data_IF_497102405361
#
_entry.id   IF_497102405361
#
_cell.length_a   1.000
_cell.length_b   1.000
_cell.length_c   1.000
_cell.angle_alpha   90.00
_cell.angle_beta   90.00
_cell.angle_gamma   90.00
#
_symmetry.space_group_name_H-M   'P 1'
#
loop_
_entity.id
_entity.type
_entity.pdbx_description
1 polymer ?
#
# COMPACT_ATOMS: atom_id res chain seq x y z
N UNK A 1 -21.38 -26.65 8.55
CA UNK A 1 -20.84 -25.64 8.88
C UNK A 1 -21.22 -24.18 8.64
N UNK A 2 -21.59 -23.28 8.89
CA UNK A 2 -22.18 -22.20 8.67
C UNK A 2 -21.41 -21.09 8.35
N UNK A 3 -20.26 -21.01 8.92
CA UNK A 3 -19.09 -19.88 8.64
C UNK A 3 -18.08 -20.31 7.89
N UNK A 4 -17.79 -19.21 7.05
CA UNK A 4 -16.68 -19.57 5.96
C UNK A 4 -15.99 -18.08 6.33
N UNK A 5 -14.42 -18.69 6.36
CA UNK A 5 -13.49 -17.05 6.28
C UNK A 5 -12.23 -17.74 4.92
N UNK A 6 -12.37 -16.90 4.20
CA UNK A 6 -11.19 -16.41 2.87
C UNK A 6 -10.39 -15.36 3.30
N UNK A 7 -9.38 -15.74 2.74
CA UNK A 7 -8.00 -14.60 2.50
C UNK A 7 -7.00 -14.43 1.86
N UNK A 8 -6.60 -13.13 1.02
CA UNK A 8 -5.95 -13.14 -0.12
C UNK A 8 -4.35 -12.78 0.57
N UNK A 9 -3.33 -13.12 0.49
CA UNK A 9 -2.11 -12.85 1.07
C UNK A 9 -1.27 -12.89 -0.41
N UNK A 10 -0.37 -11.47 -0.86
CA UNK A 10 0.57 -11.89 -1.43
C UNK A 10 1.88 -11.25 -0.60
N UNK A 11 2.85 -11.86 -1.31
CA UNK A 11 4.61 -11.20 -1.16
C UNK A 11 5.29 -10.92 -2.55
N UNK A 12 6.04 -10.36 -2.42
CA UNK A 12 6.84 -9.94 -3.31
C UNK A 12 8.55 -9.84 -2.45
N UNK A 13 9.46 -10.36 -2.97
CA UNK A 13 10.94 -9.94 -2.03
C UNK A 13 11.74 -9.75 -3.01
N UNK A 14 12.84 -8.76 -2.86
CA UNK A 14 14.27 -8.85 -3.81
C UNK A 14 13.91 -7.77 -5.05
N UNK A 15 12.83 -6.74 -4.93
CA UNK A 15 12.13 -5.64 -5.94
C UNK A 15 13.04 -4.61 -4.99
N UNK A 16 13.26 -3.56 -6.74
CA UNK A 16 13.44 -2.49 -5.75
C UNK A 16 12.65 -1.30 -7.02
N UNK A 17 12.67 -0.17 -5.85
CA UNK A 17 11.58 0.91 -6.78
C UNK A 17 12.25 1.82 -6.53
N UNK A 18 11.91 2.88 -7.40
CA UNK A 18 12.49 4.16 -7.42
C UNK A 18 11.27 5.25 -6.64
N UNK A 19 11.80 5.86 -5.90
CA UNK A 19 10.86 6.56 -4.74
C UNK A 19 10.76 7.87 -5.53
N UNK A 20 9.55 8.23 -6.63
CA UNK A 20 9.93 9.30 -7.37
C UNK A 20 9.43 10.50 -6.56
N UNK A 21 8.19 10.27 -5.62
CA UNK A 21 7.74 11.52 -4.58
C UNK A 21 8.65 11.65 -4.00
N UNK A 22 9.52 10.94 -3.12
CA UNK A 22 10.92 11.43 -2.45
C UNK A 22 11.71 11.94 -3.04
N UNK A 23 12.10 11.40 -4.53
CA UNK A 23 12.69 12.28 -5.52
C UNK A 23 12.69 13.93 -5.84
N UNK A 24 11.16 14.13 -6.08
CA UNK A 24 10.46 15.13 -6.42
C UNK A 24 10.36 16.43 -4.98
N UNK A 25 10.60 15.49 -3.86
CA UNK A 25 9.71 16.87 -2.86
C UNK A 25 10.94 16.87 -1.65
N UNK A 26 11.86 16.14 -2.48
CA UNK A 26 13.08 16.49 -1.33
C UNK A 26 14.40 17.73 -2.28
N UNK A 27 13.90 18.82 -3.04
CA UNK A 27 14.29 19.83 -3.53
C UNK A 27 13.70 21.45 -3.24
N UNK A 28 14.90 21.85 -2.67
CA UNK A 28 14.33 23.12 -2.25
C UNK A 28 13.90 24.00 -2.69
N UNK A 29 13.48 23.94 -3.90
CA UNK A 29 12.77 24.59 -4.84
C UNK A 29 11.14 24.69 -4.77
N UNK A 30 10.70 23.59 -4.11
CA UNK A 30 9.08 23.44 -4.33
C UNK A 30 8.68 23.95 -2.79
N UNK A 31 7.50 24.25 -3.47
CA UNK A 31 7.09 24.84 -2.02
C UNK A 31 6.41 23.99 -1.04
N UNK A 32 5.90 22.90 -0.84
CA UNK A 32 5.56 21.93 -0.32
C UNK A 32 7.02 20.61 0.16
N UNK A 33 7.83 20.91 0.42
CA UNK A 33 8.85 20.01 0.65
C UNK A 33 8.51 19.90 2.36
N UNK A 34 7.39 20.04 3.07
CA UNK A 34 7.50 19.56 4.56
C UNK A 34 7.99 18.51 5.01
N UNK A 35 8.83 17.64 5.70
CA UNK A 35 9.48 16.61 5.94
C UNK A 35 10.86 16.31 5.33
N UNK A 36 10.99 16.29 3.97
CA UNK A 36 11.50 15.65 3.29
C UNK A 36 13.25 16.50 3.19
N UNK A 37 13.45 18.07 4.13
CA UNK A 37 14.21 19.23 4.30
C UNK A 37 14.94 18.40 4.84
N UNK A 38 14.92 17.65 6.23
CA UNK A 38 15.82 17.51 7.18
C UNK A 38 16.30 16.31 6.56
N UNK A 39 15.37 15.40 5.85
CA UNK A 39 16.79 14.50 4.90
C UNK A 39 17.71 14.59 3.97
N UNK A 40 17.53 15.59 3.56
CA UNK A 40 17.84 16.38 2.73
C UNK A 40 19.45 16.44 2.56
N UNK A 41 19.41 16.94 3.92
CA UNK A 41 20.88 17.70 4.07
C UNK A 41 21.67 16.60 5.15
N UNK A 42 20.86 15.64 6.15
CA UNK A 42 21.95 14.27 6.29
C UNK A 42 22.24 13.10 5.33
N UNK A 43 21.19 13.51 4.45
CA UNK A 43 21.45 12.37 3.54
C UNK A 43 22.83 12.93 2.19
N UNK A 44 22.98 14.27 2.37
CA UNK A 44 23.60 15.00 1.81
C UNK A 44 25.11 13.92 2.36
N UNK A 45 25.33 14.55 3.46
CA UNK A 45 26.72 14.70 3.90
C UNK A 45 26.97 12.84 4.52
N UNK A 46 25.73 11.78 4.29
CA UNK A 46 26.08 11.14 4.25
C UNK A 46 26.71 9.86 3.37
N UNK A 47 26.14 10.54 2.14
CA UNK A 47 27.09 10.18 0.53
C UNK A 47 28.27 11.02 -0.12
N UNK A 48 28.48 12.06 0.70
CA UNK A 48 29.73 13.18 0.41
C UNK A 48 29.34 13.60 -0.07
N UNK A 49 28.42 14.36 -0.12
CA UNK A 49 28.40 15.49 -1.18
C UNK A 49 27.96 16.68 -0.34
N UNK A 50 29.15 17.86 -0.81
CA UNK A 50 28.52 19.40 -0.26
C UNK A 50 27.79 20.21 -0.99
N UNK A 51 26.81 19.90 -1.44
CA UNK A 51 26.22 20.62 -2.91
C UNK A 51 24.95 19.05 -3.45
N UNK A 52 23.88 19.55 -3.32
CA UNK A 52 23.27 18.55 -4.58
C UNK A 52 22.02 19.43 -5.03
N UNK A 53 22.72 19.63 -6.64
CA UNK A 53 21.83 20.14 -7.38
C UNK A 53 20.85 19.49 -8.13
N UNK A 54 19.47 20.42 -8.09
CA UNK A 54 18.41 19.81 -8.64
C UNK A 54 18.73 18.67 -9.68
N UNK A 55 19.75 18.46 -10.70
CA UNK A 55 19.85 17.55 -11.51
C UNK A 55 20.06 16.40 -11.02
N UNK A 56 21.02 16.02 -10.07
CA UNK A 56 21.66 14.97 -9.39
C UNK A 56 20.62 14.23 -8.47
N UNK A 57 19.61 14.91 -7.79
CA UNK A 57 18.67 14.21 -7.24
C UNK A 57 17.73 13.45 -7.91
N UNK A 58 17.25 13.78 -8.67
CA UNK A 58 15.83 13.13 -9.76
C UNK A 58 16.61 11.88 -10.25
N UNK A 59 18.23 11.79 -10.36
CA UNK A 59 18.77 10.73 -11.66
C UNK A 59 19.77 9.70 -10.12
N UNK A 60 19.79 10.03 -9.15
CA UNK A 60 20.50 9.41 -8.60
C UNK A 60 20.07 7.91 -8.21
N UNK A 61 20.55 7.03 -7.60
CA UNK A 61 20.15 5.76 -6.91
C UNK A 61 20.06 6.36 -5.31
N UNK A 62 19.84 7.17 -4.76
CA UNK A 62 19.93 7.67 -3.60
C UNK A 62 18.27 6.98 -3.20
N UNK A 63 17.61 7.25 -4.40
CA UNK A 63 15.75 7.14 -3.86
C UNK A 63 15.71 5.69 -4.24
N UNK A 64 16.42 4.81 -4.60
CA UNK A 64 16.31 3.63 -4.79
C UNK A 64 16.13 2.83 -3.89
N UNK A 65 15.08 2.34 -3.45
CA UNK A 65 14.79 1.50 -2.18
C UNK A 65 14.02 0.18 -2.50
N UNK A 66 14.86 -0.63 -1.88
CA UNK A 66 14.25 -1.96 -1.81
C UNK A 66 12.69 -2.21 -1.23
N UNK A 67 11.97 -2.34 -2.10
CA UNK A 67 10.39 -2.54 -2.18
C UNK A 67 9.39 -3.75 -1.87
N UNK A 68 10.43 -4.36 -0.90
CA UNK A 68 9.94 -6.50 -0.51
C UNK A 68 8.66 -5.62 0.51
N UNK A 69 7.97 -6.74 -0.15
CA UNK A 69 6.55 -6.54 0.80
C UNK A 69 5.42 -7.72 0.92
N UNK A 70 5.05 -7.62 2.27
CA UNK A 70 3.81 -8.71 2.40
C UNK A 70 2.50 -7.94 2.20
N UNK A 71 1.49 -8.31 1.78
CA UNK A 71 0.35 -7.52 1.73
C UNK A 71 -0.54 -8.64 1.81
N UNK A 72 -2.27 -8.72 2.83
CA UNK A 72 -3.18 -8.94 2.53
C UNK A 72 -4.16 -7.82 1.55
N UNK A 73 -4.76 -8.40 0.69
CA UNK A 73 -5.63 -7.95 -0.28
C UNK A 73 -6.78 -7.55 0.02
N UNK A 74 -7.35 -9.26 0.77
CA UNK A 74 -8.92 -8.97 1.40
C UNK A 74 -8.48 -10.06 2.13
N UNK A 75 -10.11 -9.73 3.39
CA UNK A 75 -10.41 -11.07 3.83
C UNK A 75 -12.21 -11.18 4.23
N UNK A 76 -12.39 -11.59 4.42
CA UNK A 76 -13.82 -11.88 3.69
C UNK A 76 -14.50 -13.23 5.02
N UNK A 77 -15.15 -12.85 5.65
CA UNK A 77 -15.81 -13.92 6.87
C UNK A 77 -17.39 -13.95 6.21
N UNK A 78 -17.54 -15.14 6.34
CA UNK A 78 -19.21 -15.34 5.61
C UNK A 78 -19.73 -16.13 6.73
N UNK A 79 -21.09 -15.94 6.92
CA UNK A 79 -21.92 -17.17 7.73
C UNK A 79 -23.70 -17.42 6.71
N UNK A 80 -23.78 -18.97 6.45
CA UNK A 80 -24.42 -19.42 5.84
C UNK A 80 -25.38 -19.55 6.44
N UNK A 81 -26.69 -19.17 6.52
CA UNK A 81 -27.99 -19.61 7.41
C UNK A 81 -29.21 -20.49 6.80
N UNK A 82 -29.62 -21.62 7.03
CA UNK A 82 -30.58 -22.14 6.33
C UNK A 82 -31.96 -22.14 7.07
N UNK A 83 -33.00 -21.94 6.39
CA UNK A 83 -34.07 -22.33 7.09
C UNK A 83 -34.14 -21.04 8.23
N UNK A 84 -34.34 -19.64 7.91
CA UNK A 84 -34.64 -18.48 8.50
C UNK A 84 -36.22 -18.05 8.08
N UNK A 85 -36.81 -17.84 9.63
CA UNK A 85 -38.08 -17.55 9.43
C UNK A 85 -39.07 -18.81 8.57
N UNK A 86 -39.00 -18.95 7.75
CA UNK A 86 -39.74 -20.47 7.22
C UNK A 86 -38.56 -21.41 6.41
N UNK A 87 -39.13 -23.08 6.51
CA UNK A 87 -38.25 -23.40 6.02
C UNK A 87 -37.59 -23.64 4.65
N UNK A 88 -38.20 -22.85 3.79
CA UNK A 88 -37.88 -21.98 2.67
C UNK A 88 -36.55 -21.07 2.16
N UNK A 89 -36.79 -20.01 3.61
CA UNK A 89 -35.49 -19.07 3.33
C UNK A 89 -34.35 -19.80 3.57
N UNK A 90 -33.47 -19.48 2.77
CA UNK A 90 -31.86 -19.74 2.80
C UNK A 90 -31.52 -18.32 2.31
N UNK A 91 -30.06 -18.10 3.36
CA UNK A 91 -29.08 -16.76 2.83
C UNK A 91 -28.15 -16.48 3.07
N UNK A 92 -27.07 -16.01 2.89
CA UNK A 92 -25.63 -15.55 3.08
C UNK A 92 -25.52 -14.36 3.94
N UNK A 93 -25.04 -14.31 4.44
CA UNK A 93 -24.42 -12.63 4.87
C UNK A 93 -23.02 -12.80 4.74
N UNK A 94 -22.03 -11.73 4.25
CA UNK A 94 -20.73 -11.93 4.26
C UNK A 94 -19.76 -10.55 4.49
N UNK A 95 -19.22 -10.51 5.64
CA UNK A 95 -18.67 -9.17 5.69
C UNK A 95 -16.71 -9.31 4.94
N UNK A 96 -16.31 -8.87 3.83
CA UNK A 96 -15.27 -7.98 3.33
C UNK A 96 -14.53 -7.09 3.73
N UNK A 97 -13.42 -6.95 4.06
CA UNK A 97 -12.35 -5.91 4.09
C UNK A 97 -11.67 -5.95 2.79
N UNK A 98 -10.80 -5.12 2.27
CA UNK A 98 -9.58 -5.04 0.96
C UNK A 98 -9.05 -4.06 1.57
N UNK A 99 -7.52 -4.31 1.03
CA UNK A 99 -6.44 -3.30 1.55
C UNK A 99 -6.58 -3.86 3.13
N UNK A 100 -6.58 -5.04 3.62
CA UNK A 100 -6.53 -5.01 5.03
C UNK A 100 -5.05 -4.73 5.07
N UNK A 101 -3.79 -4.38 5.05
CA UNK A 101 -2.26 -4.36 5.52
C UNK A 101 -1.22 -4.35 4.09
N UNK A 102 -0.30 -3.85 4.34
CA UNK A 102 0.50 -3.86 3.55
C UNK A 102 1.89 -3.91 4.61
N UNK A 103 2.75 -4.66 4.41
CA UNK A 103 4.21 -5.02 5.70
C UNK A 103 5.00 -4.81 4.48
N UNK A 104 6.14 -3.57 5.04
CA UNK A 104 6.79 -3.04 3.60
C UNK A 104 7.98 -2.07 4.80
N UNK A 105 9.52 -2.20 4.73
CA UNK A 105 10.08 -1.19 4.69
C UNK A 105 10.35 -0.14 3.85
N UNK A 106 9.62 -0.16 2.55
CA UNK A 106 9.94 1.32 1.79
C UNK A 106 8.49 2.43 2.44
N UNK A 107 9.92 3.24 2.04
CA UNK A 107 9.62 4.70 2.70
C UNK A 107 8.07 5.56 1.64
N UNK A 108 8.12 5.22 0.34
CA UNK A 108 6.66 5.56 -0.46
C UNK A 108 5.54 5.47 0.08
N UNK A 109 4.93 5.12 -0.79
CA UNK A 109 3.31 4.79 -0.29
C UNK A 109 2.70 3.61 -1.29
N UNK A 110 3.59 2.91 -2.65
CA UNK A 110 3.21 1.99 -2.90
C UNK A 110 4.50 0.80 -3.33
N UNK A 111 4.42 0.07 -2.46
CA UNK A 111 5.85 -0.99 -3.14
C UNK A 111 5.57 -1.56 -4.19
N UNK A 112 4.31 -1.87 -4.79
CA UNK A 112 3.95 -2.62 -6.19
C UNK A 112 4.03 -1.84 -7.01
N UNK A 113 4.36 -0.38 -7.12
CA UNK A 113 4.59 0.67 -8.41
C UNK A 113 5.58 -0.42 -9.27
N UNK A 114 5.62 -0.11 -10.91
CA UNK A 114 6.05 -0.94 -11.88
C UNK A 114 7.54 0.38 -12.03
N UNK A 115 8.31 0.23 -11.35
CA UNK A 115 9.58 0.73 -11.01
C UNK A 115 10.06 2.08 -10.65
N UNK A 116 8.93 3.10 -11.25
CA UNK A 116 8.56 4.30 -10.40
C UNK A 116 7.27 4.71 -9.69
N UNK A 117 7.31 5.12 -8.40
CA UNK A 117 6.47 5.27 -7.30
C UNK A 117 6.28 6.55 -7.19
N UNK A 118 5.40 7.22 -8.40
CA UNK A 118 5.06 8.80 -8.71
C UNK A 118 3.62 8.86 -8.04
N UNK A 119 3.20 7.79 -6.88
CA UNK A 119 1.69 8.07 -6.28
C UNK A 119 1.44 9.17 -5.00
N UNK A 120 0.89 10.04 -5.37
CA UNK A 120 0.38 11.20 -4.32
C UNK A 120 -0.63 10.37 -3.03
N UNK A 121 -1.38 9.11 -3.54
CA UNK A 121 -2.78 8.90 -2.91
C UNK A 121 -2.74 7.33 -2.67
N UNK A 122 -2.51 7.18 -1.10
CA UNK A 122 -2.26 6.01 -0.53
C UNK A 122 -4.15 5.07 -0.96
N UNK A 123 -3.85 4.04 -1.40
CA UNK A 123 -4.67 3.05 -1.65
C UNK A 123 -5.75 3.07 -0.09
N UNK A 124 -7.12 3.14 -0.47
CA UNK A 124 -8.02 3.24 0.35
C UNK A 124 -8.31 1.63 0.92
N UNK A 125 -8.59 1.68 2.36
CA UNK A 125 -9.36 0.40 2.71
C UNK A 125 -10.78 0.72 2.71
N UNK A 126 -11.10 -1.08 2.17
CA UNK A 126 -12.96 -0.99 1.51
C UNK A 126 -13.46 -2.08 2.84
N UNK A 127 -14.82 -1.60 3.11
CA UNK A 127 -14.92 -2.27 3.95
C UNK A 127 -16.56 -2.81 3.20
N UNK A 128 -17.17 -4.24 2.80
CA UNK A 128 -18.34 -4.58 2.32
C UNK A 128 -18.97 -5.11 3.03
N UNK A 129 -20.61 -5.09 2.97
CA UNK A 129 -21.34 -6.16 3.68
C UNK A 129 -22.24 -6.28 2.64
N UNK A 130 -22.11 -7.52 2.21
CA UNK A 130 -23.16 -8.64 1.55
C UNK A 130 -24.05 -9.32 2.25
N UNK A 131 -25.10 -9.58 1.69
CA UNK A 131 -26.30 -10.14 1.88
C UNK A 131 -27.58 -10.94 0.95
N UNK A 132 -26.66 -12.06 0.64
CA UNK A 132 -27.44 -12.74 -0.42
C UNK A 132 -28.90 -13.82 -0.02
N UNK A 133 -29.76 -13.48 -0.42
CA UNK A 133 -31.12 -14.42 0.21
C UNK A 133 -31.69 -15.43 -1.11
N UNK A 134 -32.24 -16.47 -0.95
CA UNK A 134 -32.61 -17.81 -1.82
C UNK A 134 -34.22 -18.24 -1.00
N UNK A 135 -35.25 -17.81 -1.83
CA UNK A 135 -36.55 -17.64 -1.40
C UNK A 135 -37.17 -19.31 -2.37
#
# INVERSE_FOLDING_TARGET
KDWDLGFHLRANFGNYVFNGFAADHSTLYHFNNQGFINNYYQDAGKYGFTHMSENYQKTSDLYLENASFLKMDNITLGYSFRKFFSEKISGRVSATVQNVFTLTKYSGLDPECAAIDANIWPRPRTFTLGLNLNF
#
